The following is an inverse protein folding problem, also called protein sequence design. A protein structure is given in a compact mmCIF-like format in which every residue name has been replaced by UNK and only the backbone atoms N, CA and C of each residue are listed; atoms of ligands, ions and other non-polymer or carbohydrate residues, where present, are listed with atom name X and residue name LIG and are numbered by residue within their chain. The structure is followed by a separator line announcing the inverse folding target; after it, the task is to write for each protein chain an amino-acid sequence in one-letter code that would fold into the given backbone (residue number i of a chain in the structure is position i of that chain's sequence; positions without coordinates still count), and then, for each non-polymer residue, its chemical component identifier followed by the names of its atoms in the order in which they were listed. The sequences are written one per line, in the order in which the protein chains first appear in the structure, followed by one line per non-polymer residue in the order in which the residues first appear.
data_IF_313438387630
#
_entry.id   IF_313438387630
#
_cell.length_a   1.000
_cell.length_b   1.000
_cell.length_c   1.000
_cell.angle_alpha   90.00
_cell.angle_beta   90.00
_cell.angle_gamma   90.00
#
_symmetry.space_group_name_H-M   'P 1'
#
loop_
_entity.id
_entity.type
_entity.pdbx_description
1 polymer ?
#
# COMPACT_ATOMS: atom_id res chain seq x y z
N UNK A 1 -65.18 3.86 21.96
CA UNK A 1 -64.63 5.08 22.61
C UNK A 1 -62.93 3.85 23.25
N UNK A 2 -62.52 4.28 22.39
CA UNK A 2 -61.09 3.34 22.40
C UNK A 2 -60.96 2.29 23.68
N UNK A 3 -60.48 0.51 23.00
CA UNK A 3 -60.00 0.34 23.90
C UNK A 3 -58.63 0.19 24.11
N UNK A 4 -58.13 0.09 25.34
CA UNK A 4 -57.00 0.41 26.53
C UNK A 4 -55.65 -0.82 25.50
N UNK A 5 -54.42 -0.16 25.50
CA UNK A 5 -53.59 -0.67 24.65
C UNK A 5 -52.87 -1.86 25.63
N UNK A 6 -52.54 -3.27 25.35
CA UNK A 6 -52.03 -4.15 26.12
C UNK A 6 -50.69 -3.67 26.60
N UNK A 7 -49.89 -3.94 27.60
CA UNK A 7 -48.67 -3.82 28.10
C UNK A 7 -47.82 -4.63 27.36
N UNK A 8 -46.49 -4.02 26.73
CA UNK A 8 -45.68 -5.04 25.74
C UNK A 8 -45.07 -6.02 26.73
N UNK A 9 -45.07 -7.39 26.69
CA UNK A 9 -44.80 -8.40 27.13
C UNK A 9 -43.07 -8.41 27.23
N UNK A 10 -43.14 -8.30 28.72
CA UNK A 10 -40.86 -8.47 29.10
C UNK A 10 -40.46 -9.64 28.36
N UNK A 11 -40.72 -10.67 27.49
CA UNK A 11 -39.78 -11.62 27.08
C UNK A 11 -39.09 -11.01 26.16
N UNK A 12 -39.92 -10.28 24.95
CA UNK A 12 -39.16 -10.05 23.73
C UNK A 12 -37.98 -9.24 23.78
N UNK A 13 -37.78 -8.45 25.00
CA UNK A 13 -36.28 -7.79 25.27
C UNK A 13 -35.14 -8.65 25.44
N UNK A 14 -35.66 -9.41 26.14
CA UNK A 14 -34.55 -10.32 26.84
C UNK A 14 -33.62 -11.21 25.52
N UNK A 15 -34.46 -11.49 24.55
CA UNK A 15 -34.34 -12.42 23.70
C UNK A 15 -33.69 -11.60 22.29
N UNK A 16 -34.26 -10.35 22.49
CA UNK A 16 -33.80 -9.85 21.69
C UNK A 16 -31.91 -9.24 21.75
N UNK A 17 -31.73 -9.29 23.10
CA UNK A 17 -30.50 -8.89 23.75
C UNK A 17 -29.51 -10.12 23.65
N UNK A 18 -29.93 -11.14 23.33
CA UNK A 18 -29.32 -12.31 23.75
C UNK A 18 -29.14 -12.67 22.01
N UNK A 19 -29.52 -12.14 21.47
CA UNK A 19 -29.31 -12.18 20.03
C UNK A 19 -28.40 -11.46 19.73
N UNK A 20 -28.15 -10.31 20.20
CA UNK A 20 -27.77 -9.24 19.70
C UNK A 20 -25.92 -9.33 20.51
N UNK A 21 -25.83 -9.76 21.63
CA UNK A 21 -24.72 -10.39 22.49
C UNK A 21 -24.23 -11.50 21.46
N UNK A 22 -24.87 -12.62 20.98
CA UNK A 22 -24.22 -13.81 20.33
C UNK A 22 -24.18 -12.81 19.39
N UNK A 23 -24.30 -12.10 18.49
CA UNK A 23 -23.53 -11.21 17.02
C UNK A 23 -22.47 -10.67 17.71
N UNK A 24 -22.33 -10.04 18.54
CA UNK A 24 -21.24 -9.11 19.21
C UNK A 24 -19.95 -10.60 19.49
N UNK A 25 -20.17 -11.15 19.72
CA UNK A 25 -19.56 -12.50 20.32
C UNK A 25 -19.00 -13.46 19.17
N UNK A 26 -19.65 -13.05 18.25
CA UNK A 26 -19.40 -14.28 16.65
C UNK A 26 -18.48 -12.96 16.00
N UNK A 27 -18.83 -11.64 15.82
CA UNK A 27 -17.76 -10.72 15.16
C UNK A 27 -16.71 -10.52 16.27
N UNK A 28 -17.18 -10.11 17.67
CA UNK A 28 -15.47 -10.94 17.98
C UNK A 28 -15.03 -11.86 17.82
N UNK A 29 -14.91 -12.94 17.99
CA UNK A 29 -14.43 -14.27 17.52
C UNK A 29 -13.96 -14.08 16.08
N UNK A 30 -14.81 -14.05 14.96
CA UNK A 30 -14.26 -13.96 13.89
C UNK A 30 -13.48 -12.67 13.59
N UNK A 31 -13.35 -11.61 14.25
CA UNK A 31 -12.06 -10.53 14.09
C UNK A 31 -10.94 -10.82 14.55
N UNK A 32 -10.91 -11.92 16.17
CA UNK A 32 -9.90 -12.65 16.68
C UNK A 32 -9.25 -13.89 16.11
N UNK A 33 -10.38 -14.73 15.10
CA UNK A 33 -9.50 -15.82 14.51
C UNK A 33 -8.95 -15.45 13.10
N UNK A 34 -9.63 -14.20 12.42
CA UNK A 34 -8.91 -14.08 11.05
C UNK A 34 -7.66 -12.83 11.52
N UNK A 35 -7.55 -12.15 13.01
CA UNK A 35 -6.68 -11.21 13.04
C UNK A 35 -5.35 -11.48 11.93
N UNK A 36 -5.24 -12.74 11.75
CA UNK A 36 -3.96 -12.50 11.38
C UNK A 36 -4.06 -12.23 9.81
N UNK A 37 -4.63 -12.36 8.95
CA UNK A 37 -5.10 -12.00 8.03
C UNK A 37 -5.86 -10.63 7.54
N UNK A 38 -6.58 -10.59 8.69
CA UNK A 38 -7.15 -8.57 8.83
C UNK A 38 -5.83 -7.69 8.86
N UNK A 39 -5.14 -7.63 9.85
CA UNK A 39 -3.60 -7.03 9.93
C UNK A 39 -2.51 -7.03 8.59
N UNK A 40 -2.59 -8.37 8.46
CA UNK A 40 -2.14 -7.82 6.92
C UNK A 40 -2.74 -7.55 5.54
N UNK A 41 -4.05 -7.24 5.44
CA UNK A 41 -4.67 -6.59 4.75
C UNK A 41 -5.08 -5.26 5.14
N UNK A 42 -5.32 -5.00 6.35
CA UNK A 42 -5.46 -3.72 6.78
C UNK A 42 -4.35 -2.61 6.72
N UNK A 43 -3.07 -3.67 6.98
CA UNK A 43 -2.00 -2.62 6.90
C UNK A 43 -1.61 -2.24 5.37
N UNK A 44 -1.85 -3.14 4.16
CA UNK A 44 -2.06 -2.82 2.90
C UNK A 44 -2.83 -1.92 2.86
N UNK A 45 -4.24 -1.56 3.07
CA UNK A 45 -5.13 -0.61 2.74
C UNK A 45 -4.46 1.34 3.68
N UNK A 46 -4.16 0.56 4.71
CA UNK A 46 -3.75 2.18 5.41
C UNK A 46 -2.63 2.92 4.94
N UNK A 47 -1.52 1.87 4.97
CA UNK A 47 -0.44 1.97 3.82
C UNK A 47 -0.36 3.26 2.49
N UNK A 48 -0.99 2.12 1.71
CA UNK A 48 -1.58 2.42 0.20
C UNK A 48 -2.11 4.02 0.44
N UNK A 49 -3.43 4.04 1.45
CA UNK A 49 -4.26 5.47 1.21
C UNK A 49 -3.28 6.70 1.98
N UNK A 50 -2.13 6.56 3.43
CA UNK A 50 -1.61 7.56 3.47
C UNK A 50 -0.05 7.90 2.28
N UNK A 51 0.31 6.63 1.65
CA UNK A 51 0.90 7.25 0.33
C UNK A 51 0.47 8.16 -0.98
N UNK A 52 -0.92 7.53 -0.68
CA UNK A 52 -1.85 8.58 -1.91
C UNK A 52 -2.76 9.48 -1.18
N UNK A 53 -2.77 10.00 -0.09
CA UNK A 53 -3.06 11.12 0.55
C UNK A 53 -1.96 12.27 0.88
N UNK A 54 -0.74 11.58 1.11
CA UNK A 54 0.74 12.54 1.37
C UNK A 54 0.61 12.91 0.35
N UNK A 55 0.85 14.36 0.15
CA UNK A 55 0.93 15.40 -0.72
C UNK A 55 2.75 15.07 -0.60
N UNK A 56 3.26 14.83 -1.52
CA UNK A 56 4.67 14.72 -1.71
C UNK A 56 4.94 15.81 -2.52
N UNK A 57 4.99 17.52 -1.50
CA UNK A 57 5.96 18.29 -1.39
C UNK A 57 7.04 18.10 -1.64
N UNK A 58 7.99 18.29 -3.10
CA UNK A 58 9.01 18.43 -3.41
C UNK A 58 9.62 19.46 -2.60
N UNK A 59 10.30 18.75 -1.64
CA UNK A 59 11.58 19.74 -1.11
C UNK A 59 12.62 19.29 -1.76
N UNK A 60 13.47 20.38 -2.36
CA UNK A 60 14.76 20.40 -3.04
C UNK A 60 15.65 19.16 -2.59
N UNK A 61 15.36 18.51 -1.76
CA UNK A 61 16.71 17.73 -0.86
C UNK A 61 15.96 16.48 -0.53
N UNK A 62 17.21 15.37 -0.49
CA UNK A 62 16.88 14.10 -0.87
C UNK A 62 16.66 13.41 0.86
N UNK A 63 16.70 14.39 1.85
CA UNK A 63 16.30 13.79 3.14
C UNK A 63 14.58 13.29 3.50
N UNK A 64 13.91 13.87 2.81
CA UNK A 64 12.38 12.66 2.54
C UNK A 64 12.69 11.45 1.72
N UNK A 65 13.80 11.35 1.02
CA UNK A 65 13.91 9.83 0.57
C UNK A 65 14.76 9.05 1.33
N UNK A 66 15.26 9.61 2.02
CA UNK A 66 16.27 9.22 3.20
C UNK A 66 15.63 8.12 3.98
N UNK A 67 14.94 9.52 4.81
CA UNK A 67 13.47 9.01 5.36
C UNK A 67 12.40 7.79 5.45
N UNK A 68 12.25 7.70 4.00
CA UNK A 68 11.42 7.02 3.12
C UNK A 68 12.16 5.48 3.07
N UNK A 69 13.35 5.32 3.27
CA UNK A 69 13.92 4.09 2.90
C UNK A 69 14.35 4.45 1.46
N UNK A 70 14.12 5.15 0.53
CA UNK A 70 14.86 5.15 -0.71
C UNK A 70 16.29 5.58 -0.88
N UNK A 71 17.26 4.71 -0.15
CA UNK A 71 18.26 4.54 -0.51
C UNK A 71 18.92 3.38 -0.18
N UNK A 72 20.18 2.69 -0.58
CA UNK A 72 20.72 1.26 -0.55
C UNK A 72 22.30 1.84 -1.03
N UNK A 73 23.04 0.56 -0.66
CA UNK A 73 24.66 0.72 -0.94
C UNK A 73 24.75 0.90 -2.05
N UNK A 74 23.86 0.78 -3.66
CA UNK A 74 24.45 1.00 -5.05
C UNK A 74 23.47 2.19 -5.31
N UNK A 75 22.57 3.19 -4.19
CA UNK A 75 22.15 4.05 -4.38
C UNK A 75 21.89 5.13 -2.76
N UNK A 76 22.78 5.37 -2.82
CA UNK A 76 23.48 5.94 -1.80
C UNK A 76 23.18 7.69 -1.68
N UNK A 77 22.14 8.46 -1.11
CA UNK A 77 21.68 9.44 -1.06
C UNK A 77 22.39 10.54 0.13
N UNK A 78 23.21 10.24 0.98
CA UNK A 78 23.94 10.53 2.09
C UNK A 78 25.11 10.86 1.33
N UNK A 79 25.52 10.62 0.36
CA UNK A 79 26.74 10.67 -0.01
C UNK A 79 26.52 12.55 -0.59
N UNK A 80 28.32 13.09 -0.42
CA UNK A 80 28.33 13.98 -1.23
C UNK A 80 27.94 14.48 -2.78
N UNK A 81 26.84 14.65 -2.55
CA UNK A 81 26.07 14.74 -4.20
C UNK A 81 25.70 16.52 -4.54
N UNK A 82 26.40 17.21 -3.62
CA UNK A 82 26.38 18.80 -3.62
C UNK A 82 26.57 19.16 -5.52
N UNK A 83 27.64 18.44 -6.07
CA UNK A 83 27.83 18.96 -7.67
C UNK A 83 27.20 18.14 -8.43
N UNK A 84 26.15 17.06 -8.21
CA UNK A 84 25.42 16.35 -8.75
C UNK A 84 24.03 17.18 -9.25
N UNK A 85 24.01 17.07 -10.20
CA UNK A 85 22.71 18.00 -11.52
C UNK A 85 22.07 16.81 -11.54
N UNK A 86 21.78 15.81 -11.19
CA UNK A 86 20.65 14.44 -11.86
C UNK A 86 19.33 14.54 -10.57
N UNK A 87 18.75 14.98 -11.14
CA UNK A 87 16.98 14.94 -10.84
C UNK A 87 16.75 13.76 -9.74
N UNK A 88 17.93 12.85 -9.53
CA UNK A 88 17.26 11.60 -8.88
C UNK A 88 16.01 10.88 -9.25
N UNK A 89 14.97 9.96 -8.59
CA UNK A 89 14.10 9.69 -8.80
C UNK A 89 12.61 10.92 -8.75
N UNK A 90 11.92 10.37 -10.08
CA UNK A 90 11.09 11.02 -10.34
C UNK A 90 9.80 10.38 -8.93
N UNK A 91 8.87 11.83 -8.58
CA UNK A 91 7.95 11.44 -7.51
C UNK A 91 6.74 10.26 -8.02
N UNK A 92 6.83 10.25 -9.11
CA UNK A 92 5.95 8.77 -9.20
C UNK A 92 6.37 7.58 -9.20
N UNK A 93 7.80 7.50 -9.48
CA UNK A 93 8.65 5.95 -9.46
C UNK A 93 9.00 6.43 -7.84
N UNK A 94 8.97 6.95 -7.40
CA UNK A 94 9.28 7.26 -5.59
C UNK A 94 8.04 6.28 -5.16
N UNK A 95 6.85 6.74 -4.84
CA UNK A 95 5.31 6.48 -5.10
C UNK A 95 5.28 4.93 -5.46
N UNK A 96 5.53 4.58 -6.43
CA UNK A 96 5.55 2.84 -7.54
C UNK A 96 5.96 2.12 -6.92
N UNK A 97 7.65 2.28 -6.06
CA UNK A 97 8.50 1.33 -5.86
C UNK A 97 8.49 1.63 -4.33
N UNK A 98 7.42 2.39 -3.43
CA UNK A 98 6.99 2.27 -2.02
C UNK A 98 6.20 1.23 -2.11
N UNK A 99 5.41 1.46 -2.69
CA UNK A 99 4.05 0.43 -2.94
C UNK A 99 4.80 -1.13 -3.58
N UNK A 100 5.37 -1.06 -4.55
CA UNK A 100 5.81 -2.45 -4.40
C UNK A 100 6.57 -3.29 -3.39
N UNK A 101 7.81 -2.21 -2.22
CA UNK A 101 7.93 -2.95 -1.37
C UNK A 101 6.95 -3.47 0.03
N UNK A 102 6.13 -2.14 0.15
CA UNK A 102 4.78 -2.69 0.65
C UNK A 102 4.10 -4.18 0.72
N UNK A 103 4.02 -4.13 -0.67
CA UNK A 103 2.60 -4.80 -1.14
C UNK A 103 3.91 -6.18 -1.16
N UNK A 104 5.18 -6.33 -1.23
CA UNK A 104 5.79 -7.75 -1.47
C UNK A 104 6.29 -7.68 -0.42
N UNK A 105 7.06 -6.92 0.16
CA UNK A 105 8.08 -6.94 1.65
C UNK A 105 9.20 -6.73 0.55
N UNK A 106 9.89 -6.44 -0.06
CA UNK A 106 11.53 -6.00 -0.81
C UNK A 106 12.07 -5.33 -0.17
N UNK A 107 12.99 -5.32 -0.63
CA UNK A 107 14.41 -4.40 -0.48
C UNK A 107 14.00 -2.89 -1.23
N UNK A 108 14.41 -1.67 -1.28
CA UNK A 108 14.53 -0.59 -1.93
C UNK A 108 15.07 -0.85 -3.06
N UNK A 109 16.68 -1.56 -3.52
CA UNK A 109 16.57 -1.53 -4.96
C UNK A 109 16.32 -3.46 -5.58
N UNK A 110 15.64 -4.03 -4.78
CA UNK A 110 14.72 -5.14 -5.34
C UNK A 110 13.57 -4.34 -6.20
N UNK A 111 12.95 -3.87 -5.24
CA UNK A 111 11.63 -2.81 -5.77
C UNK A 111 11.73 -1.98 -7.00
N UNK A 112 12.71 -1.20 -6.59
CA UNK A 112 13.44 -0.58 -7.51
C UNK A 112 13.75 -1.36 -9.10
N UNK A 113 14.63 -2.29 -9.04
CA UNK A 113 14.66 -3.37 -9.83
C UNK A 113 13.28 -3.79 -10.63
N UNK A 114 12.48 -4.20 -9.67
CA UNK A 114 11.24 -4.73 -10.13
C UNK A 114 10.71 -3.47 -11.24
N UNK A 115 9.85 -2.34 -10.23
CA UNK A 115 9.62 -1.12 -11.23
C UNK A 115 9.93 -1.03 -12.49
N UNK A 116 11.37 -0.81 -12.93
CA UNK A 116 11.76 -0.86 -13.91
C UNK A 116 11.93 -1.85 -14.94
N UNK A 117 11.92 -3.44 -14.48
CA UNK A 117 11.81 -4.41 -15.17
C UNK A 117 10.00 -4.31 -15.77
N UNK A 118 8.74 -3.37 -14.82
CA UNK A 118 7.72 -3.81 -15.49
C UNK A 118 7.73 -2.10 -16.27
N UNK A 119 8.39 -1.48 -15.83
CA UNK A 119 8.19 -0.35 -17.15
C UNK A 119 8.85 -0.79 -18.07
N UNK A 120 9.79 -1.48 -18.54
CA UNK A 120 10.18 -1.89 -19.50
C UNK A 120 9.20 -2.48 -20.22
N UNK A 121 8.81 -4.09 -19.46
CA UNK A 121 7.56 -5.13 -19.84
C UNK A 121 6.58 -3.65 -20.73
N UNK A 122 6.03 -2.98 -19.99
CA UNK A 122 4.80 -1.96 -19.94
C UNK A 122 5.09 -1.12 -22.06
N UNK A 123 6.35 -0.56 -21.75
CA UNK A 123 6.79 -0.49 -23.60
C UNK A 123 7.38 -1.45 -24.11
N UNK A 124 7.28 -2.42 -24.28
CA UNK A 124 7.32 -3.84 -25.05
C UNK A 124 8.66 -3.68 -25.27
N UNK A 125 9.43 -3.62 -24.12
CA UNK A 125 10.98 -3.94 -23.74
C UNK A 125 11.23 -4.87 -23.53
N UNK A 126 12.44 -5.58 -23.50
CA UNK A 126 12.43 -7.17 -23.22
C UNK A 126 13.55 -6.38 -21.88
N UNK A 127 13.52 -8.01 -21.51
CA UNK A 127 14.97 -7.72 -19.97
C UNK A 127 16.20 -7.69 -20.59
N UNK A 128 16.69 -7.83 -21.50
CA UNK A 128 17.69 -7.37 -21.64
C UNK A 128 18.04 -5.80 -22.46
N UNK A 129 16.91 -5.02 -22.62
CA UNK A 129 16.49 -3.75 -22.72
C UNK A 129 16.43 -3.29 -24.58
N UNK A 130 16.22 -4.34 -25.04
CA UNK A 130 15.78 -4.79 -26.95
C UNK A 130 14.46 -4.64 -26.76
N UNK A 131 13.73 -3.78 -27.81
CA UNK A 131 12.64 -3.76 -28.41
C UNK A 131 12.04 -5.00 -29.16
N UNK A 132 10.80 -5.30 -28.22
CA UNK A 132 10.19 -6.47 -29.07
C UNK A 132 9.71 -6.33 -30.58
N UNK A 133 10.10 -5.16 -31.10
CA UNK A 133 9.55 -4.66 -32.18
C UNK A 133 9.94 -5.99 -33.27
N UNK A 134 9.02 -6.65 -33.70
CA UNK A 134 9.50 -7.28 -35.14
C UNK A 134 10.65 -6.76 -36.50
N UNK A 135 10.59 -5.37 -36.22
CA UNK A 135 10.90 -4.22 -37.48
C UNK A 135 11.97 -4.46 -36.84
N UNK A 136 12.73 -3.74 -35.75
CA UNK A 136 14.21 -3.87 -35.30
C UNK A 136 15.08 -4.24 -35.81
N UNK A 137 15.89 -3.40 -36.31
CA UNK A 137 17.45 -3.35 -37.00
C UNK A 137 18.39 -2.54 -36.11
N UNK A 138 19.05 -3.77 -35.64
CA UNK A 138 20.47 -3.97 -34.82
C UNK A 138 21.94 -3.47 -35.55
N UNK A 139 22.87 -2.92 -35.37
CA UNK A 139 24.11 -3.34 -36.32
C UNK A 139 25.25 -3.53 -35.49
#
# INVERSE_FOLDING_TARGET
MSEPSQPDSPTSYLKSHHVLIFIVVITFLLVFHFRHKIIALHDRYRTSNRIRRGHYTNLGSFEDDIANGLTSDNFDLEANNSNDTRKGLSEDAKLKIKEIMVNKGLSFDEARAEYTRNTLKKNNIDENGVPRDPKLVTF
#
